data_IF_143582070879
#
_entry.id   IF_143582070879
#
_cell.length_a   1.000
_cell.length_b   1.000
_cell.length_c   1.000
_cell.angle_alpha   90.00
_cell.angle_beta   90.00
_cell.angle_gamma   90.00
#
_symmetry.space_group_name_H-M   'P 1'
#
loop_
_entity.id
_entity.type
_entity.pdbx_description
1 polymer ?
#
# COMPACT_ATOMS: atom_id res chain seq x y z
N UNK A 1 -16.78 1.94 -2.10
CA UNK A 1 -16.72 0.75 -1.74
C UNK A 1 -15.16 0.36 -1.90
N UNK A 2 -14.85 -0.64 -1.00
CA UNK A 2 -13.43 -1.39 -1.00
C UNK A 2 -13.03 -1.83 -2.33
N UNK A 3 -12.05 -1.55 -3.08
CA UNK A 3 -11.85 -2.16 -4.40
C UNK A 3 -11.41 -3.84 -3.40
N UNK A 4 -11.11 -4.57 -3.88
CA UNK A 4 -11.11 -6.17 -4.10
C UNK A 4 -9.52 -6.57 -2.81
N UNK A 5 -8.79 -5.59 -3.90
CA UNK A 5 -7.40 -5.48 -4.08
C UNK A 5 -6.18 -4.79 -2.50
N UNK A 6 -7.00 -4.07 -1.92
CA UNK A 6 -6.26 -3.55 -0.72
C UNK A 6 -7.79 -4.11 0.44
N UNK A 7 -6.85 -4.94 1.66
CA UNK A 7 -7.51 -5.41 2.48
C UNK A 7 -7.41 -3.65 3.35
N UNK A 8 -8.74 -3.49 3.78
CA UNK A 8 -9.04 -2.08 5.10
C UNK A 8 -8.21 -2.42 5.99
N UNK A 9 -7.85 -3.03 7.38
CA UNK A 9 -6.54 -3.51 8.18
C UNK A 9 -4.77 -2.92 7.13
N UNK A 10 -4.97 -2.50 5.83
CA UNK A 10 -3.62 -2.37 5.34
C UNK A 10 -3.52 -0.91 5.22
N UNK A 11 -4.57 -0.19 5.29
CA UNK A 11 -4.29 1.68 5.74
C UNK A 11 -4.06 1.83 7.24
N UNK A 12 -3.83 1.11 7.57
CA UNK A 12 -3.49 0.98 9.45
C UNK A 12 -2.12 0.59 9.88
N UNK A 13 -1.29 1.54 11.04
CA UNK A 13 -0.48 1.08 11.47
C UNK A 13 -1.13 0.69 13.28
N UNK A 14 -1.49 -0.68 12.98
CA UNK A 14 -2.33 -1.21 14.57
C UNK A 14 -1.69 -3.04 14.64
N UNK A 15 -2.12 -3.19 15.86
CA UNK A 15 -1.69 -4.96 16.04
C UNK A 15 -3.30 -5.05 15.64
N UNK A 16 -3.40 -6.61 15.86
CA UNK A 16 -4.38 -7.28 15.30
C UNK A 16 -4.70 -8.76 16.05
N UNK A 17 -5.75 -8.62 16.38
CA UNK A 17 -6.44 -10.23 16.88
C UNK A 17 -5.47 -11.50 16.67
N UNK A 18 -5.73 -11.21 15.03
CA UNK A 18 -4.73 -12.79 14.38
C UNK A 18 -3.54 -12.56 14.76
N UNK A 19 -2.39 -11.77 14.51
CA UNK A 19 -0.96 -11.64 15.05
C UNK A 19 -1.10 -11.79 16.79
N UNK A 20 -1.69 -11.39 17.53
CA UNK A 20 -1.67 -11.56 18.88
C UNK A 20 -1.96 -12.97 19.16
N UNK A 21 -2.66 -14.05 19.03
CA UNK A 21 -2.97 -15.66 18.49
C UNK A 21 -1.76 -16.18 17.77
N UNK A 22 -0.95 -15.52 16.91
CA UNK A 22 -0.13 -16.28 15.76
C UNK A 22 0.96 -16.40 16.54
N UNK A 23 1.73 -17.72 17.20
CA UNK A 23 3.14 -18.15 17.78
C UNK A 23 4.33 -17.71 15.93
N UNK A 24 3.72 -17.93 15.11
CA UNK A 24 4.81 -18.06 13.81
C UNK A 24 6.16 -16.93 14.03
N UNK A 25 7.64 -17.40 13.84
CA UNK A 25 8.32 -16.78 13.46
C UNK A 25 7.73 -15.27 12.73
N UNK A 26 6.53 -15.16 11.76
CA UNK A 26 6.42 -14.08 10.83
C UNK A 26 5.37 -13.21 11.73
N UNK A 27 4.71 -13.83 13.29
CA UNK A 27 4.23 -12.87 13.84
C UNK A 27 4.82 -12.02 14.68
N UNK A 28 6.33 -12.79 15.16
CA UNK A 28 7.07 -12.14 15.77
C UNK A 28 7.39 -11.32 15.28
N UNK A 29 8.07 -11.21 13.52
CA UNK A 29 8.78 -9.85 12.94
C UNK A 29 7.93 -8.61 12.70
N UNK A 30 6.50 -9.27 12.46
CA UNK A 30 5.26 -8.26 12.46
C UNK A 30 5.27 -7.27 13.87
N UNK A 31 4.94 -7.95 14.96
CA UNK A 31 5.41 -7.37 15.95
C UNK A 31 6.13 -6.50 16.02
N UNK A 32 8.02 -6.68 15.85
CA UNK A 32 9.51 -5.96 15.55
C UNK A 32 8.80 -4.93 14.82
N UNK A 33 8.56 -4.97 13.43
CA UNK A 33 8.37 -3.82 12.33
C UNK A 33 6.75 -2.90 13.69
N UNK A 34 5.70 -3.20 13.80
CA UNK A 34 4.81 -2.94 14.16
C UNK A 34 5.16 -1.34 15.30
N UNK A 35 5.93 -1.94 16.66
CA UNK A 35 7.14 -1.30 17.68
C UNK A 35 7.40 -0.61 17.48
N UNK A 36 8.86 -0.89 16.03
CA UNK A 36 9.54 0.18 15.63
C UNK A 36 8.93 1.18 15.00
N UNK A 37 7.83 0.96 14.40
CA UNK A 37 6.68 2.25 13.66
C UNK A 37 6.30 3.64 15.14
N UNK A 38 6.01 2.40 16.26
CA UNK A 38 5.11 3.07 17.25
C UNK A 38 6.11 3.54 18.08
N UNK A 39 7.26 2.97 18.70
CA UNK A 39 8.10 3.78 19.34
C UNK A 39 8.58 4.89 19.36
N UNK A 40 8.73 5.08 18.49
CA UNK A 40 9.31 6.47 17.55
C UNK A 40 7.39 7.80 18.94
N UNK A 41 6.73 7.29 18.18
CA UNK A 41 5.70 8.04 18.81
C UNK A 41 5.36 8.17 20.42
N UNK A 42 6.06 7.47 21.00
CA UNK A 42 5.17 6.56 22.22
C UNK A 42 6.76 7.31 23.30
N UNK A 43 7.66 7.51 22.55
CA UNK A 43 9.25 7.49 23.55
C UNK A 43 9.12 9.19 24.10
N UNK A 44 9.52 9.20 25.46
CA UNK A 44 9.68 10.48 26.00
C UNK A 44 8.34 11.31 26.12
N UNK A 45 7.79 11.48 27.64
CA UNK A 45 6.77 12.53 27.69
C UNK A 45 7.07 13.98 27.80
N UNK A 46 7.82 14.21 28.13
CA UNK A 46 8.73 15.66 28.60
C UNK A 46 8.88 16.39 27.48
N UNK A 47 8.84 15.91 26.05
CA UNK A 47 9.07 16.52 24.85
C UNK A 47 7.76 16.97 24.16
N UNK A 48 7.05 18.66 23.80
CA UNK A 48 6.22 18.82 23.12
C UNK A 48 6.09 18.02 21.58
N UNK A 49 5.70 17.41 21.28
CA UNK A 49 5.74 16.56 20.19
C UNK A 49 4.68 16.83 18.87
N UNK A 50 4.80 17.25 17.44
CA UNK A 50 4.01 17.45 16.69
C UNK A 50 3.12 16.18 16.14
N UNK A 51 2.45 16.07 15.80
CA UNK A 51 1.88 14.91 14.97
C UNK A 51 1.20 15.51 13.33
N UNK A 52 1.25 15.13 12.51
CA UNK A 52 1.14 15.97 10.99
C UNK A 52 0.38 14.58 10.49
N UNK A 53 -0.75 14.66 10.07
CA UNK A 53 -1.44 13.94 9.10
C UNK A 53 -1.13 14.77 7.49
N UNK A 54 -0.36 14.35 6.56
CA UNK A 54 -0.46 14.66 5.44
C UNK A 54 -1.01 13.74 4.23
N UNK A 55 -2.41 14.30 3.67
CA UNK A 55 -3.23 13.52 2.50
C UNK A 55 -2.56 14.18 1.43
N UNK A 56 -2.22 12.71 0.86
CA UNK A 56 -1.76 13.11 -0.77
C UNK A 56 -2.96 12.73 -1.54
N UNK A 57 -3.65 13.60 -2.75
CA UNK A 57 -4.64 13.59 -2.78
C UNK A 57 -3.99 13.24 -4.64
N UNK A 58 -4.07 12.09 -5.17
CA UNK A 58 -4.46 12.30 -7.07
C UNK A 58 -5.65 12.48 -7.39
N UNK A 59 -5.73 13.52 -7.82
CA UNK A 59 -6.95 14.11 -8.87
C UNK A 59 -6.96 13.35 -10.05
N UNK A 60 -7.61 12.43 -9.55
CA UNK A 60 -7.95 11.31 -11.31
C UNK A 60 -8.59 11.67 -12.20
N UNK A 61 -9.68 12.89 -11.21
CA UNK A 61 -10.84 13.51 -12.26
C UNK A 61 -10.31 14.45 -13.19
N UNK A 62 -9.14 15.24 -12.90
CA UNK A 62 -8.34 16.07 -13.61
C UNK A 62 -7.88 15.81 -15.04
N UNK A 63 -7.82 14.13 -15.45
CA UNK A 63 -7.21 13.60 -16.43
C UNK A 63 -7.69 13.15 -17.34
N UNK A 64 -9.29 13.21 -17.20
CA UNK A 64 -10.60 12.54 -18.23
C UNK A 64 -10.72 11.61 -18.32
N UNK A 65 -11.59 10.78 -19.06
CA UNK A 65 -11.52 9.20 -18.99
C UNK A 65 -9.99 8.67 -19.33
N UNK A 66 -9.74 8.06 -18.06
CA UNK A 66 -8.70 7.19 -18.27
C UNK A 66 -9.43 5.48 -18.32
N UNK A 67 -7.97 4.88 -18.73
CA UNK A 67 -8.32 3.39 -18.81
C UNK A 67 -8.95 2.51 -17.55
N UNK A 68 -9.26 2.88 -16.13
CA UNK A 68 -9.64 2.62 -15.04
C UNK A 68 -11.28 2.94 -15.29
N UNK A 69 -11.44 4.21 -16.09
CA UNK A 69 -12.65 4.56 -16.31
C UNK A 69 -14.06 3.70 -16.83
N UNK A 70 -12.90 3.34 -18.46
CA UNK A 70 -13.55 2.87 -19.56
C UNK A 70 -13.16 1.18 -19.12
N UNK A 71 -12.55 0.07 -18.65
CA UNK A 71 -13.16 -1.23 -17.89
C UNK A 71 -13.27 -1.19 -17.06
N UNK A 72 -12.60 -0.63 -15.77
CA UNK A 72 -13.46 -0.76 -14.79
C UNK A 72 -11.75 -1.03 -14.06
N UNK A 73 -11.46 -0.81 -12.74
CA UNK A 73 -10.62 -0.81 -11.76
C UNK A 73 -9.92 -2.26 -11.71
N UNK A 74 -10.92 -3.48 -11.92
CA UNK A 74 -10.58 -4.89 -11.59
C UNK A 74 -10.03 -5.27 -12.98
N UNK A 75 -10.44 -5.20 -13.90
CA UNK A 75 -10.44 -5.56 -14.97
C UNK A 75 -8.92 -5.16 -15.65
N UNK A 76 -8.41 -3.47 -15.18
CA UNK A 76 -7.52 -2.61 -15.76
C UNK A 76 -6.23 -3.15 -14.27
N UNK A 77 -6.59 -3.54 -13.13
CA UNK A 77 -5.38 -4.51 -12.60
C UNK A 77 -5.03 -6.03 -12.82
N UNK A 78 -6.06 -6.84 -13.19
CA UNK A 78 -5.93 -7.86 -13.89
C UNK A 78 -4.87 -8.16 -15.78
N UNK A 79 -5.04 -6.82 -16.29
CA UNK A 79 -4.80 -6.45 -17.51
C UNK A 79 -2.66 -6.18 -17.62
N UNK A 80 -2.87 -5.33 -15.97
CA UNK A 80 -1.35 -4.96 -15.80
C UNK A 80 -0.91 -6.07 -15.23
N UNK A 81 -1.29 -7.47 -14.94
CA UNK A 81 -0.91 -8.71 -14.64
C UNK A 81 0.10 -9.15 -15.49
N UNK A 82 -0.85 -8.88 -16.59
CA UNK A 82 -0.61 -10.41 -18.04
C UNK A 82 0.48 -9.66 -18.38
N UNK A 83 1.58 -10.99 -18.90
CA UNK A 83 2.55 -11.52 -19.47
C UNK A 83 2.85 -10.20 -20.74
N UNK A 84 1.28 -10.61 -21.55
CA UNK A 84 1.50 -9.52 -22.37
C UNK A 84 1.85 -8.14 -22.57
N UNK A 85 1.43 -7.35 -21.50
CA UNK A 85 1.31 -6.27 -20.86
C UNK A 85 2.84 -6.26 -20.82
N UNK A 86 3.61 -6.90 -19.41
CA UNK A 86 4.94 -6.78 -18.96
C UNK A 86 5.70 -7.07 -20.39
N UNK A 87 5.54 -7.80 -21.40
CA UNK A 87 5.94 -7.67 -22.47
C UNK A 87 6.25 -6.14 -23.44
N UNK A 88 5.41 -6.18 -23.54
CA UNK A 88 5.08 -4.73 -24.07
C UNK A 88 5.65 -3.76 -23.73
N UNK A 89 5.92 -3.67 -22.10
CA UNK A 89 6.46 -2.36 -21.93
C UNK A 89 7.92 -3.07 -21.75
N UNK A 90 7.89 -3.86 -21.49
CA UNK A 90 10.00 -4.39 -21.62
C UNK A 90 10.97 -4.42 -22.92
N UNK A 91 10.09 -4.40 -23.84
CA UNK A 91 9.82 -4.46 -25.67
C UNK A 91 10.27 -2.87 -25.80
N UNK A 92 9.03 -2.03 -25.68
CA UNK A 92 8.91 -1.17 -26.30
C UNK A 92 10.10 0.73 -25.43
N UNK A 93 10.24 -0.33 -24.46
CA UNK A 93 11.35 0.90 -23.13
C UNK A 93 12.64 0.13 -23.01
N UNK A 94 13.41 -0.42 -23.57
CA UNK A 94 14.49 -1.22 -23.17
C UNK A 94 15.38 -0.34 -22.42
N UNK A 95 15.48 0.71 -22.30
CA UNK A 95 16.11 1.90 -21.31
C UNK A 95 16.22 1.80 -20.36
N UNK A 96 14.57 1.57 -19.88
CA UNK A 96 14.15 1.53 -18.49
C UNK A 96 14.94 0.42 -17.59
N UNK A 97 14.89 -0.64 -18.09
CA UNK A 97 15.16 -1.93 -17.56
C UNK A 97 16.73 -2.26 -17.92
N UNK A 98 18.09 -1.44 -17.99
CA UNK A 98 19.22 -1.67 -18.27
C UNK A 98 19.81 -1.56 -16.81
#
# INVERSE_FOLDING_TARGET
FQDGYVPYHSARIESCQAASRDNSKKSRVFLEMLNDCLDQIRANPSERRVFMRCDVNFDATAYGKNLDSLIGRAAHIEFLESDIFARFIMWSFPELFR
#
